data_IF_388176678843
#
_entry.id   IF_388176678843
#
_cell.length_a   1.000
_cell.length_b   1.000
_cell.length_c   1.000
_cell.angle_alpha   90.00
_cell.angle_beta   90.00
_cell.angle_gamma   90.00
#
_symmetry.space_group_name_H-M   'P 1'
#
loop_
_entity.id
_entity.type
_entity.pdbx_description
1 polymer ?
#
# COMPACT_ATOMS: atom_id res chain seq x y z
N UNK A 1 -27.66 14.61 9.44
CA UNK A 1 -26.30 14.14 9.20
C UNK A 1 -25.54 12.68 9.85
N UNK A 2 -26.03 12.48 10.75
CA UNK A 2 -25.61 11.10 11.07
C UNK A 2 -26.35 10.14 10.40
N UNK A 3 -28.01 10.17 9.65
CA UNK A 3 -28.21 9.61 8.69
C UNK A 3 -27.09 9.43 7.25
N UNK A 4 -26.87 10.32 6.68
CA UNK A 4 -25.77 10.37 5.67
C UNK A 4 -24.81 9.71 6.04
N UNK A 5 -24.45 9.48 7.21
CA UNK A 5 -22.68 8.61 7.79
C UNK A 5 -23.03 7.34 7.57
N UNK A 6 -24.36 7.10 8.18
CA UNK A 6 -24.90 5.38 8.10
C UNK A 6 -24.87 5.20 6.69
N UNK A 7 -25.13 5.96 5.99
CA UNK A 7 -25.99 5.43 4.47
C UNK A 7 -24.75 5.36 3.89
N UNK A 8 -23.61 6.44 4.07
CA UNK A 8 -22.16 5.83 3.63
C UNK A 8 -21.81 4.66 3.97
N UNK A 9 -21.57 4.24 5.33
CA UNK A 9 -21.27 3.10 5.68
C UNK A 9 -21.38 1.76 5.51
N UNK A 10 -23.05 2.16 4.88
CA UNK A 10 -23.82 0.94 4.43
C UNK A 10 -23.67 0.75 3.02
N UNK A 11 -23.49 1.76 2.19
CA UNK A 11 -23.12 1.26 0.56
C UNK A 11 -21.32 1.23 0.66
N UNK A 12 -20.46 1.14 1.65
CA UNK A 12 -19.38 1.09 1.86
C UNK A 12 -19.20 -0.22 2.06
N UNK A 13 -19.90 -1.14 2.99
CA UNK A 13 -20.11 -2.23 3.20
C UNK A 13 -20.46 -3.09 2.23
N UNK A 14 -21.34 -3.11 1.47
CA UNK A 14 -22.46 -3.65 0.65
C UNK A 14 -21.18 -3.50 -0.64
N UNK A 15 -20.54 -2.57 -0.92
CA UNK A 15 -19.46 -2.39 -1.94
C UNK A 15 -18.11 -3.57 -1.71
N UNK A 16 -17.79 -3.67 -0.53
CA UNK A 16 -16.64 -4.14 0.19
C UNK A 16 -17.28 -5.96 0.02
N UNK A 17 -18.47 -5.86 0.53
CA UNK A 17 -19.25 -7.01 0.36
C UNK A 17 -18.98 -8.05 -0.94
N UNK A 18 -19.48 -6.73 -1.37
CA UNK A 18 -19.72 -7.45 -3.00
C UNK A 18 -18.17 -8.05 -3.81
N UNK A 19 -17.08 -7.42 -3.21
CA UNK A 19 -15.97 -7.50 -4.00
C UNK A 19 -15.26 -9.05 -3.07
N UNK A 20 -15.25 -9.40 -1.93
CA UNK A 20 -15.66 -10.52 -1.39
C UNK A 20 -16.19 -11.53 -1.82
N UNK A 21 -17.29 -11.42 -2.37
CA UNK A 21 -18.10 -12.05 -2.89
C UNK A 21 -17.73 -12.65 -4.74
N UNK A 22 -17.85 -11.73 -5.54
CA UNK A 22 -17.04 -11.54 -6.40
C UNK A 22 -15.43 -12.41 -6.50
N UNK A 23 -14.53 -12.30 -5.49
CA UNK A 23 -13.55 -13.03 -5.29
C UNK A 23 -13.66 -14.55 -4.71
N UNK A 24 -14.71 -15.09 -4.12
CA UNK A 24 -14.81 -16.48 -3.73
C UNK A 24 -15.80 -17.08 -4.84
N UNK A 25 -16.19 -16.64 -5.89
CA UNK A 25 -17.03 -16.86 -6.86
C UNK A 25 -15.99 -16.87 -8.23
N UNK A 26 -15.36 -16.27 -8.25
CA UNK A 26 -13.46 -16.42 -8.94
C UNK A 26 -12.85 -17.11 -8.58
N UNK A 27 -12.30 -17.26 -6.95
CA UNK A 27 -11.67 -18.39 -6.74
C UNK A 27 -12.40 -19.99 -7.34
N UNK A 28 -13.43 -19.57 -6.84
CA UNK A 28 -14.51 -21.08 -7.04
C UNK A 28 -14.88 -21.66 -8.64
N UNK A 29 -14.19 -20.73 -9.45
CA UNK A 29 -14.29 -20.39 -10.99
C UNK A 29 -12.86 -21.37 -11.52
N UNK A 30 -11.83 -21.00 -10.72
CA UNK A 30 -10.72 -21.07 -10.77
C UNK A 30 -10.13 -22.67 -10.79
N UNK A 31 -10.42 -23.37 -9.39
CA UNK A 31 -10.54 -24.39 -8.73
C UNK A 31 -11.36 -25.29 -9.98
N UNK A 32 -12.73 -24.61 -10.57
CA UNK A 32 -13.10 -25.62 -11.13
C UNK A 32 -12.98 -25.84 -12.46
N UNK A 33 -12.05 -24.96 -13.04
CA UNK A 33 -11.37 -24.89 -14.29
C UNK A 33 -10.64 -25.92 -14.39
N UNK A 34 -9.86 -26.46 -12.80
CA UNK A 34 -8.65 -27.37 -13.31
C UNK A 34 -7.35 -26.17 -14.29
N UNK A 35 -7.38 -24.96 -14.29
CA UNK A 35 -6.12 -24.30 -14.56
C UNK A 35 -5.93 -23.40 -13.04
N UNK A 36 -6.01 -24.58 -11.92
CA UNK A 36 -5.03 -23.07 -10.92
C UNK A 36 -3.29 -23.77 -11.02
N UNK A 37 -2.99 -24.83 -11.17
CA UNK A 37 -1.72 -24.96 -11.42
C UNK A 37 -1.07 -24.52 -12.38
N UNK A 38 -1.38 -24.36 -13.67
CA UNK A 38 -0.92 -23.70 -14.69
C UNK A 38 -1.00 -22.14 -14.52
N UNK A 39 -1.63 -22.00 -13.82
CA UNK A 39 -1.79 -20.15 -13.28
C UNK A 39 -0.70 -19.82 -12.50
N UNK A 40 -0.51 -20.77 -11.19
CA UNK A 40 0.46 -20.93 -10.22
C UNK A 40 2.03 -20.94 -11.11
N UNK A 41 2.40 -21.93 -11.77
CA UNK A 41 3.39 -22.05 -12.55
C UNK A 41 3.64 -21.71 -13.84
N UNK A 42 3.28 -20.84 -14.45
CA UNK A 42 3.31 -19.56 -15.89
C UNK A 42 3.69 -18.40 -15.66
N UNK A 43 4.22 -17.97 -14.22
CA UNK A 43 4.03 -16.42 -14.00
C UNK A 43 5.00 -16.13 -14.43
N UNK A 44 5.39 -15.96 -15.47
CA UNK A 44 6.34 -14.51 -16.37
C UNK A 44 5.61 -13.41 -16.44
N UNK A 45 4.92 -12.90 -15.36
CA UNK A 45 4.57 -11.02 -15.93
C UNK A 45 3.72 -10.91 -14.63
N UNK A 46 3.10 -11.38 -13.54
CA UNK A 46 2.58 -11.10 -12.47
C UNK A 46 3.53 -11.22 -10.89
N UNK A 47 3.66 -10.31 -10.80
CA UNK A 47 4.08 -9.70 -9.01
C UNK A 47 3.53 -10.05 -8.00
N UNK A 48 3.67 -9.96 -6.72
CA UNK A 48 3.25 -9.84 -5.98
C UNK A 48 1.47 -9.44 -6.07
N UNK A 49 0.66 -10.18 -5.35
CA UNK A 49 -0.81 -9.81 -5.24
C UNK A 49 -1.27 -10.06 -6.96
N UNK A 50 -0.95 -10.20 -7.66
CA UNK A 50 -1.23 -10.20 -9.06
C UNK A 50 -0.97 -9.26 -9.81
N UNK A 51 -0.32 -8.19 -9.28
CA UNK A 51 0.07 -7.23 -9.57
C UNK A 51 0.67 -7.51 -11.29
N UNK A 52 0.93 -6.10 -11.81
CA UNK A 52 1.25 -6.15 -13.23
C UNK A 52 2.37 -5.47 -12.54
N UNK A 53 3.98 -6.42 -12.81
CA UNK A 53 5.78 -6.26 -12.70
C UNK A 53 5.78 -5.16 -13.88
N UNK A 54 6.97 -3.88 -13.44
CA UNK A 54 6.77 -3.34 -14.42
C UNK A 54 8.27 -3.22 -15.16
N UNK A 55 7.98 -2.61 -16.50
CA UNK A 55 9.00 -2.92 -17.44
C UNK A 55 10.03 -2.20 -16.98
N UNK A 56 11.34 -2.04 -17.45
CA UNK A 56 12.81 -0.68 -17.51
C UNK A 56 12.10 0.38 -17.98
N UNK A 57 11.30 0.41 -19.04
CA UNK A 57 10.79 1.70 -19.29
C UNK A 57 9.44 2.23 -18.72
N UNK A 58 8.84 1.67 -18.21
CA UNK A 58 7.76 2.27 -16.93
C UNK A 58 8.62 2.30 -15.41
N UNK A 59 9.67 1.92 -15.82
CA UNK A 59 10.42 2.16 -14.38
C UNK A 59 11.29 3.70 -14.65
N UNK A 60 11.74 3.95 -15.32
CA UNK A 60 12.68 4.87 -16.11
C UNK A 60 11.22 6.29 -16.33
N UNK A 61 10.41 5.04 -16.51
CA UNK A 61 8.99 6.66 -16.70
C UNK A 61 8.38 7.02 -15.37
N UNK A 62 8.34 6.22 -14.41
CA UNK A 62 8.15 6.32 -12.92
C UNK A 62 9.00 7.53 -12.24
N UNK A 63 10.47 7.00 -12.80
CA UNK A 63 11.95 8.19 -12.43
C UNK A 63 11.57 9.28 -12.52
N UNK A 64 10.82 10.15 -13.80
CA UNK A 64 11.01 11.44 -14.12
C UNK A 64 9.68 11.68 -13.85
N UNK A 65 8.35 10.72 -13.38
CA UNK A 65 7.53 11.46 -12.66
C UNK A 65 7.89 11.97 -11.16
N UNK A 66 8.80 10.99 -10.74
CA UNK A 66 8.66 11.61 -9.30
C UNK A 66 9.57 12.56 -9.13
N UNK A 67 10.95 12.59 -10.09
CA UNK A 67 11.81 13.70 -9.67
C UNK A 67 10.50 14.69 -9.93
N UNK A 68 10.24 15.34 -11.25
CA UNK A 68 9.38 16.11 -11.34
C UNK A 68 8.42 16.66 -10.71
N UNK A 69 7.93 15.76 -10.00
CA UNK A 69 6.60 16.47 -9.16
C UNK A 69 7.11 16.53 -7.41
N UNK A 70 8.02 15.51 -6.49
CA UNK A 70 8.52 15.38 -5.82
C UNK A 70 9.61 15.98 -5.11
N UNK A 71 10.28 15.78 -6.43
CA UNK A 71 12.25 15.73 -6.21
C UNK A 71 12.29 14.54 -5.48
N UNK A 72 11.80 13.54 -5.64
CA UNK A 72 11.98 11.65 -5.33
C UNK A 72 12.92 11.22 -6.10
N UNK A 73 13.89 10.42 -5.88
CA UNK A 73 15.18 9.51 -6.69
C UNK A 73 14.10 8.03 -6.39
N UNK A 74 14.48 7.03 -7.89
CA UNK A 74 13.90 6.21 -7.73
C UNK A 74 15.73 5.51 -8.15
N UNK A 75 15.50 4.48 -7.02
CA UNK A 75 17.16 3.67 -7.17
C UNK A 75 16.57 1.95 -6.64
N UNK A 76 17.34 1.32 -7.79
CA UNK A 76 17.47 -0.05 -7.50
C UNK A 76 17.99 -0.53 -5.78
N UNK A 77 17.87 -1.73 -5.39
CA UNK A 77 17.94 -2.68 -4.51
C UNK A 77 18.12 -3.82 -4.61
N UNK A 78 19.63 -4.65 -4.17
CA UNK A 78 19.02 -6.22 -4.68
C UNK A 78 18.12 -6.96 -3.81
N UNK A 79 17.91 -6.52 -2.57
CA UNK A 79 17.29 -6.98 -1.75
C UNK A 79 16.57 -6.30 -0.48
N UNK A 80 15.51 -6.48 0.07
CA UNK A 80 15.14 -6.33 1.33
C UNK A 80 15.00 -7.35 2.23
N UNK A 81 14.45 -6.35 3.69
CA UNK A 81 14.99 -7.39 4.94
C UNK A 81 14.08 -8.88 4.26
N UNK A 82 12.83 -8.17 4.39
CA UNK A 82 11.43 -9.13 4.28
C UNK A 82 11.21 -9.53 2.79
N UNK A 83 11.00 -10.62 1.82
CA UNK A 83 10.50 -10.91 0.67
C UNK A 83 9.59 -10.64 0.33
N UNK A 84 8.38 -9.78 1.23
CA UNK A 84 7.25 -9.28 1.00
C UNK A 84 7.37 -7.99 0.44
N UNK A 85 8.27 -6.93 0.56
CA UNK A 85 8.51 -5.90 0.32
C UNK A 85 9.82 -5.76 -1.34
N UNK A 86 8.39 -4.97 -1.85
CA UNK A 86 9.03 -4.97 -3.40
C UNK A 86 9.84 -3.73 -3.58
N UNK A 87 9.04 -2.59 -2.95
CA UNK A 87 9.64 -1.12 -2.55
C UNK A 87 9.41 -0.79 -1.50
N UNK A 88 10.16 0.48 -0.64
CA UNK A 88 9.61 1.60 0.45
C UNK A 88 10.44 2.71 -0.12
N UNK A 89 10.04 3.76 0.62
CA UNK A 89 10.03 4.91 0.43
C UNK A 89 10.65 5.17 1.51
N UNK A 90 12.17 6.29 1.44
CA UNK A 90 13.27 6.82 2.18
C UNK A 90 12.64 7.95 2.62
N UNK A 91 12.25 8.74 3.41
CA UNK A 91 11.98 9.78 4.00
C UNK A 91 13.55 10.57 3.66
N UNK A 92 14.68 10.68 4.52
CA UNK A 92 15.53 11.17 4.70
C UNK A 92 16.37 11.32 3.45
N UNK A 93 16.67 10.35 2.50
CA UNK A 93 16.92 10.69 1.30
C UNK A 93 16.35 11.24 -0.03
N UNK A 94 14.80 11.07 0.41
CA UNK A 94 13.40 11.36 -0.84
C UNK A 94 13.55 10.38 -1.80
N UNK A 95 13.82 8.85 -1.52
CA UNK A 95 14.02 8.36 -2.44
C UNK A 95 13.29 6.90 -2.11
N UNK A 96 12.19 6.48 -3.58
CA UNK A 96 11.82 5.17 -3.74
C UNK A 96 12.72 3.97 -3.97
N UNK A 97 13.61 3.35 -2.63
CA UNK A 97 13.76 2.23 -3.58
C UNK A 97 12.74 1.16 -4.03
N UNK A 98 13.10 0.27 -4.55
CA UNK A 98 12.76 -0.96 -5.06
C UNK A 98 13.73 -2.16 -5.42
N UNK A 99 13.01 -3.36 -5.76
CA UNK A 99 13.79 -4.45 -6.08
C UNK A 99 13.36 -4.79 -7.29
N UNK A 100 14.06 -6.36 -8.04
CA UNK A 100 13.64 -6.69 -9.37
C UNK A 100 11.88 -6.50 -9.61
N UNK A 101 11.29 -7.60 -9.21
CA UNK A 101 9.82 -7.73 -9.55
C UNK A 101 9.00 -6.49 -9.28
N UNK A 102 8.81 -5.84 -8.64
CA UNK A 102 8.27 -4.59 -8.55
C UNK A 102 7.25 -4.09 -9.46
N UNK A 103 5.78 -4.07 -8.97
CA UNK A 103 4.40 -4.06 -9.50
C UNK A 103 4.22 -2.64 -9.22
N UNK A 104 3.59 -1.94 -9.66
CA UNK A 104 2.81 -1.05 -10.59
C UNK A 104 2.06 -0.63 -9.21
N UNK A 105 1.59 -1.87 -8.06
CA UNK A 105 0.60 -0.91 -6.97
C UNK A 105 1.76 -0.97 -5.74
N UNK A 106 3.17 -1.39 -5.73
CA UNK A 106 3.89 -1.04 -4.75
C UNK A 106 4.42 0.41 -5.19
N UNK A 107 5.09 0.51 -6.67
CA UNK A 107 5.06 2.11 -7.30
C UNK A 107 4.03 3.10 -6.20
N UNK A 108 2.70 2.95 -6.81
CA UNK A 108 2.12 3.66 -6.71
C UNK A 108 1.53 4.04 -5.10
N UNK A 109 1.47 2.97 -4.32
CA UNK A 109 2.24 2.94 -2.59
C UNK A 109 2.99 4.06 -2.44
N UNK A 110 4.22 3.52 -2.61
CA UNK A 110 5.69 4.55 -2.31
C UNK A 110 5.39 5.64 -3.14
N UNK A 111 4.60 6.38 -3.88
CA UNK A 111 4.56 7.27 -4.84
C UNK A 111 3.40 8.12 -3.94
N UNK A 112 2.53 7.62 -2.99
CA UNK A 112 1.93 8.54 -2.40
C UNK A 112 2.33 8.79 -1.16
N UNK A 113 3.72 7.86 -0.39
CA UNK A 113 3.78 8.46 0.74
C UNK A 113 5.04 9.56 0.13
N UNK A 114 5.80 9.68 -1.04
CA UNK A 114 6.99 11.07 -1.81
C UNK A 114 5.87 12.03 -1.80
N UNK A 115 4.22 11.79 -2.34
CA UNK A 115 3.37 13.05 -2.13
C UNK A 115 3.11 13.47 -0.76
N UNK A 116 2.64 12.89 0.14
CA UNK A 116 2.74 13.09 1.24
C UNK A 116 3.61 14.20 2.22
N UNK A 117 4.61 13.46 1.48
CA UNK A 117 5.92 14.28 2.20
C UNK A 117 6.05 15.49 1.67
N UNK A 118 5.83 15.55 0.31
CA UNK A 118 6.08 16.58 -0.70
C UNK A 118 4.99 18.14 0.09
N UNK A 119 4.21 17.61 0.57
CA UNK A 119 2.84 18.44 0.89
C UNK A 119 3.31 19.21 1.90
N UNK A 120 3.85 18.20 3.13
CA UNK A 120 3.77 18.73 5.12
C UNK A 120 5.05 18.95 4.82
N UNK A 121 6.03 18.55 3.86
CA UNK A 121 7.49 18.85 4.48
C UNK A 121 8.41 17.96 5.12
N UNK A 122 9.70 17.02 5.35
CA UNK A 122 9.98 16.37 5.83
C UNK A 122 10.24 16.22 7.49
N UNK A 123 10.41 17.66 7.95
CA UNK A 123 10.09 17.47 9.65
C UNK A 123 8.71 16.91 9.82
N UNK A 124 7.76 17.45 9.62
CA UNK A 124 6.45 17.37 9.63
C UNK A 124 6.43 15.34 9.04
N UNK A 125 6.47 14.87 8.09
CA UNK A 125 6.58 13.45 7.46
C UNK A 125 7.31 12.68 9.03
N UNK A 126 8.72 12.82 9.11
CA UNK A 126 9.72 12.02 10.09
C UNK A 126 8.92 12.19 11.73
N UNK A 127 8.28 13.30 11.66
CA UNK A 127 7.97 13.78 13.58
C UNK A 127 7.45 12.53 13.99
N UNK A 128 8.07 12.15 15.28
CA UNK A 128 7.58 10.85 16.22
C UNK A 128 7.70 9.49 15.07
N UNK A 129 8.61 9.40 14.23
CA UNK A 129 8.76 8.07 13.51
C UNK A 129 9.88 7.44 14.41
N UNK A 130 9.43 5.94 14.42
CA UNK A 130 9.96 5.14 14.72
C UNK A 130 11.50 5.17 14.64
N UNK A 131 12.48 5.11 15.54
CA UNK A 131 13.97 5.09 14.98
C UNK A 131 14.53 3.89 14.20
N UNK A 132 15.82 3.47 13.72
CA UNK A 132 16.07 2.76 12.82
C UNK A 132 16.35 1.59 13.89
N UNK A 133 15.74 0.50 13.49
CA UNK A 133 15.73 -0.89 14.20
C UNK A 133 14.78 -1.13 15.32
N UNK A 134 14.02 -0.24 15.70
CA UNK A 134 12.74 -0.47 16.39
C UNK A 134 11.60 -1.23 16.04
N UNK A 135 11.53 -2.31 16.63
CA UNK A 135 10.63 -3.47 16.63
C UNK A 135 8.84 -3.38 16.36
N UNK A 136 8.53 -3.46 15.31
CA UNK A 136 6.92 -3.45 14.97
C UNK A 136 6.29 -4.64 15.94
N UNK A 137 5.15 -4.74 16.46
CA UNK A 137 4.79 -3.68 17.30
C UNK A 137 4.99 -3.15 18.67
N UNK A 138 5.93 -4.21 18.95
CA UNK A 138 5.76 -4.01 20.65
C UNK A 138 6.86 -2.79 21.02
N UNK A 139 7.94 -2.19 20.45
CA UNK A 139 8.78 -1.31 20.67
C UNK A 139 8.27 -0.60 20.48
N UNK A 140 7.35 0.25 19.47
CA UNK A 140 6.99 1.60 19.18
C UNK A 140 6.34 1.87 20.09
N UNK A 141 6.34 3.16 20.74
CA UNK A 141 5.42 4.08 21.39
C UNK A 141 4.06 4.31 20.47
N UNK A 142 3.33 5.25 21.61
CA UNK A 142 1.64 5.12 21.04
C UNK A 142 1.66 6.40 19.53
N UNK A 143 2.43 7.30 19.80
CA UNK A 143 2.85 8.92 19.29
C UNK A 143 3.55 7.59 17.86
N UNK A 144 4.70 6.45 17.83
CA UNK A 144 5.14 6.22 16.19
C UNK A 144 3.89 5.59 16.02
N UNK A 145 3.23 4.75 16.46
CA UNK A 145 1.89 3.97 15.72
C UNK A 145 1.28 5.02 15.83
N UNK A 146 0.52 6.01 16.10
CA UNK A 146 -0.29 7.32 15.40
C UNK A 146 0.29 7.80 14.56
N UNK A 147 1.44 8.10 14.56
CA UNK A 147 2.64 8.24 13.04
C UNK A 147 2.32 7.54 11.89
N UNK A 148 2.63 6.43 12.39
CA UNK A 148 2.48 5.17 10.99
C UNK A 148 0.99 5.20 10.69
N UNK A 149 -0.07 5.07 11.73
CA UNK A 149 -1.51 5.25 11.41
C UNK A 149 -1.83 6.07 10.19
N UNK A 150 -1.41 7.44 10.36
CA UNK A 150 -1.92 8.67 9.99
C UNK A 150 -0.97 8.62 8.22
N UNK A 151 0.22 7.88 8.20
CA UNK A 151 0.81 8.01 7.07
C UNK A 151 -0.19 7.01 6.06
N UNK A 152 0.45 5.50 6.90
CA UNK A 152 -0.99 4.83 5.82
C UNK A 152 -2.17 4.91 5.68
N UNK A 153 -2.77 5.85 6.42
CA UNK A 153 -3.94 6.18 6.01
C UNK A 153 -4.65 7.49 4.61
N UNK A 154 -3.51 8.13 5.00
CA UNK A 154 -2.84 8.87 3.79
C UNK A 154 -3.02 7.95 2.58
N UNK A 155 -2.25 7.29 2.30
CA UNK A 155 -1.60 6.63 1.22
C UNK A 155 -3.20 5.41 0.71
N UNK A 156 -3.43 4.65 2.01
CA UNK A 156 -5.02 4.48 1.81
C UNK A 156 -6.16 4.85 0.93
N UNK A 157 -5.70 6.41 1.54
CA UNK A 157 -7.09 7.17 0.85
C UNK A 157 -6.69 6.87 -0.50
N UNK A 158 -5.48 7.88 -1.00
CA UNK A 158 -4.99 8.28 -2.12
C UNK A 158 -5.46 7.15 -3.23
N UNK A 159 -5.03 5.88 -2.42
CA UNK A 159 -5.44 4.22 -3.38
C UNK A 159 -6.55 4.52 -3.98
N UNK A 160 -7.83 3.89 -2.39
CA UNK A 160 -9.11 4.25 -3.03
C UNK A 160 -9.84 5.42 -4.09
N UNK A 161 -9.47 6.44 -4.10
CA UNK A 161 -9.54 7.56 -5.01
C UNK A 161 -9.01 7.07 -6.26
N UNK A 162 -7.90 6.19 -5.94
CA UNK A 162 -7.39 6.56 -7.82
C UNK A 162 -7.33 5.08 -8.10
N UNK A 163 -7.76 3.66 -7.53
CA UNK A 163 -7.86 2.38 -7.81
C UNK A 163 -7.99 2.26 -9.26
N UNK A 164 -8.84 2.87 -9.66
CA UNK A 164 -9.41 2.76 -11.09
C UNK A 164 -8.26 3.33 -12.02
N UNK A 165 -7.97 4.35 -11.54
CA UNK A 165 -6.63 5.29 -12.77
C UNK A 165 -5.66 4.27 -12.65
N UNK A 166 -5.16 3.59 -11.68
CA UNK A 166 -4.22 2.60 -11.77
C UNK A 166 -4.35 1.09 -11.92
N UNK A 167 -5.40 0.74 -12.31
CA UNK A 167 -6.34 -0.03 -12.52
C UNK A 167 -5.74 -1.48 -11.58
N UNK A 168 -5.96 -0.95 -9.92
CA UNK A 168 -5.77 -1.90 -9.25
C UNK A 168 -6.39 -3.10 -9.45
N UNK A 169 -6.24 -4.14 -8.60
CA UNK A 169 -6.87 -4.76 -8.85
C UNK A 169 -7.35 -5.37 -7.34
N UNK A 170 -8.56 -6.51 -6.97
CA UNK A 170 -8.95 -6.81 -5.73
C UNK A 170 -8.29 -7.07 -4.56
N UNK A 171 -6.97 -8.44 -4.64
CA UNK A 171 -5.83 -7.91 -4.25
C UNK A 171 -4.61 -7.51 -3.69
N UNK A 172 -4.53 -6.26 -4.44
CA UNK A 172 -3.83 -4.81 -3.95
C UNK A 172 -4.34 -4.17 -3.30
N UNK A 173 -5.99 -3.91 -3.39
CA UNK A 173 -6.61 -2.92 -2.53
C UNK A 173 -6.84 -3.88 -0.95
N UNK A 174 -7.07 -5.04 -1.29
CA UNK A 174 -7.20 -6.16 -0.34
C UNK A 174 -5.90 -5.65 1.06
N UNK A 175 -4.86 -5.91 0.01
CA UNK A 175 -3.62 -5.96 0.79
C UNK A 175 -3.29 -4.12 1.47
N UNK A 176 -3.95 -3.37 0.46
CA UNK A 176 -3.98 -1.80 0.88
C UNK A 176 -4.37 -1.60 2.45
N UNK A 177 -5.71 -2.30 2.36
CA UNK A 177 -6.43 -2.13 3.88
C UNK A 177 -6.09 -2.89 4.58
N UNK A 178 -5.21 -4.11 4.47
CA UNK A 178 -4.69 -4.51 5.60
C UNK A 178 -3.52 -3.91 6.04
N UNK A 179 -2.32 -3.42 5.32
CA UNK A 179 -1.32 -2.24 5.83
C UNK A 179 -2.22 -1.18 6.78
N UNK A 180 -3.19 -0.82 6.31
CA UNK A 180 -3.82 0.20 7.50
C UNK A 180 -4.22 -0.35 9.00
N UNK A 181 -4.79 -1.88 8.67
CA UNK A 181 -5.34 -1.83 9.46
C UNK A 181 -4.98 -2.66 10.74
N UNK A 182 -3.58 -3.26 10.41
CA UNK A 182 -2.86 -3.56 11.70
C UNK A 182 -2.32 -2.55 12.46
N UNK A 183 -2.16 -1.43 12.07
CA UNK A 183 -2.18 0.02 12.75
C UNK A 183 -3.55 0.40 13.64
N UNK A 184 -4.41 0.46 12.98
CA UNK A 184 -6.10 0.22 13.62
C UNK A 184 -5.94 -0.89 15.14
N UNK A 185 -5.15 -1.51 15.03
CA UNK A 185 -5.25 -2.80 15.87
C UNK A 185 -4.59 -2.76 16.95
N UNK A 186 -3.10 -2.26 16.79
CA UNK A 186 -2.13 -2.07 17.43
C UNK A 186 -2.76 -1.02 18.52
N UNK A 187 -3.27 0.15 17.99
CA UNK A 187 -4.24 1.22 18.46
C UNK A 187 -5.21 1.08 19.60
N UNK A 188 -6.37 0.24 19.13
CA UNK A 188 -7.26 -0.26 19.76
C UNK A 188 -6.86 -1.24 20.71
N UNK A 189 -5.95 -1.99 20.54
CA UNK A 189 -5.36 -2.93 21.63
C UNK A 189 -4.48 -2.21 22.77
N UNK A 190 -4.09 -0.90 22.70
CA UNK A 190 -3.80 -0.17 23.85
C UNK A 190 -4.50 1.20 24.09
N UNK A 191 -5.76 1.22 23.62
CA UNK A 191 -7.07 1.70 24.12
C UNK A 191 -7.12 3.40 23.83
N UNK A 192 -6.01 3.34 22.55
CA UNK A 192 -5.92 5.18 21.68
C UNK A 192 -7.13 5.06 21.08
N UNK A 193 -7.77 5.97 20.61
CA UNK A 193 -8.40 7.02 20.00
C UNK A 193 -8.28 7.21 19.05
N UNK A 194 -8.63 6.27 17.67
CA UNK A 194 -7.94 6.72 16.51
C UNK A 194 -8.91 8.18 15.84
N UNK A 195 -7.49 8.85 15.40
CA UNK A 195 -8.22 9.98 14.49
C UNK A 195 -8.53 9.59 13.71
N UNK A 196 -10.18 10.70 13.06
CA UNK A 196 -11.07 10.16 11.89
C UNK A 196 -10.23 10.71 10.55
#
# INVERSE_FOLDING_TARGET
MIDQIKKGATHFAAYVKKIIDDFFKWLEDLFKSGKADDIFDNITGNGLYGGKVLSKAELDDWAKILLKKFGTKLKKVEKFDSPDILAQFDPNTNTILYKNDVTEYFMVHEHFHAEEMSKIGFDEYVKDAALFGTKFPNEYTVENLLRSYKREKYVYEQIEKNAKRYNLNPFELRHNYLNLDIYQFHLEKRNVKIPK
#
